data_IF_597884693383
#
_entry.id   IF_597884693383
#
_cell.length_a   1.000
_cell.length_b   1.000
_cell.length_c   1.000
_cell.angle_alpha   90.00
_cell.angle_beta   90.00
_cell.angle_gamma   90.00
#
_symmetry.space_group_name_H-M   'P 1'
#
loop_
_entity.id
_entity.type
_entity.pdbx_description
1 polymer ?
#
# COMPACT_ATOMS: atom_id res chain seq x y z
N UNK A 1 -10.62 -21.99 -30.15
CA UNK A 1 -9.44 -21.74 -30.71
C UNK A 1 -9.07 -20.57 -31.37
N UNK A 2 -8.35 -19.64 -30.18
CA UNK A 2 -7.52 -18.49 -31.10
C UNK A 2 -6.63 -18.13 -29.57
N UNK A 3 -5.49 -18.04 -30.45
CA UNK A 3 -4.23 -17.79 -29.68
C UNK A 3 -4.02 -16.48 -29.18
N UNK A 4 -3.62 -16.05 -28.08
CA UNK A 4 -3.76 -14.17 -27.44
C UNK A 4 -1.85 -14.78 -26.52
N UNK A 5 -1.69 -16.04 -26.57
CA UNK A 5 -0.62 -15.96 -25.50
C UNK A 5 0.80 -15.91 -25.81
N UNK A 6 1.39 -15.95 -27.23
CA UNK A 6 2.81 -15.41 -27.69
C UNK A 6 3.36 -13.87 -27.06
N UNK A 7 1.96 -13.09 -27.04
CA UNK A 7 2.53 -11.56 -26.92
C UNK A 7 2.73 -11.26 -25.12
N UNK A 8 2.31 -12.03 -24.23
CA UNK A 8 2.55 -12.13 -23.01
C UNK A 8 3.82 -12.97 -22.72
N UNK A 9 3.89 -13.40 -23.19
CA UNK A 9 5.20 -14.69 -22.82
C UNK A 9 6.69 -13.70 -23.27
N UNK A 10 6.32 -12.53 -24.29
CA UNK A 10 7.29 -12.00 -25.21
C UNK A 10 7.75 -10.87 -24.42
N UNK A 11 6.38 -10.31 -23.24
CA UNK A 11 6.61 -9.12 -22.41
C UNK A 11 7.33 -9.44 -20.96
N UNK A 12 7.37 -10.84 -21.06
CA UNK A 12 7.89 -10.99 -19.94
C UNK A 12 9.28 -11.45 -19.94
N UNK A 13 9.47 -12.58 -21.20
CA UNK A 13 10.72 -12.76 -21.37
C UNK A 13 11.76 -11.27 -21.59
N UNK A 14 11.08 -10.18 -22.26
CA UNK A 14 11.60 -8.87 -21.96
C UNK A 14 12.08 -8.48 -20.68
N UNK A 15 11.38 -8.22 -19.81
CA UNK A 15 11.45 -7.71 -18.64
C UNK A 15 12.92 -8.51 -17.54
N UNK A 16 12.45 -9.90 -17.66
CA UNK A 16 13.76 -10.62 -17.43
C UNK A 16 15.13 -9.96 -18.09
N UNK A 17 14.83 -9.78 -19.38
CA UNK A 17 16.18 -9.25 -19.67
C UNK A 17 16.55 -7.65 -19.45
N UNK A 18 15.80 -7.33 -19.18
CA UNK A 18 16.43 -5.70 -18.40
C UNK A 18 16.61 -5.88 -17.24
N UNK A 19 16.30 -6.71 -16.17
CA UNK A 19 16.84 -6.79 -14.67
C UNK A 19 18.40 -7.42 -15.04
N UNK A 20 18.31 -8.24 -15.76
CA UNK A 20 19.99 -8.81 -15.95
C UNK A 20 20.71 -7.38 -16.09
N UNK A 21 20.39 -6.41 -16.36
CA UNK A 21 21.29 -5.51 -17.21
C UNK A 21 21.88 -4.34 -15.99
N UNK A 22 21.71 -4.76 -14.74
CA UNK A 22 21.69 -3.27 -14.10
C UNK A 22 23.01 -3.77 -12.67
N UNK A 23 23.45 -4.84 -12.89
CA UNK A 23 25.02 -5.28 -11.68
C UNK A 23 26.28 -5.14 -12.45
N UNK A 24 26.68 -4.00 -12.14
CA UNK A 24 27.96 -3.96 -11.66
C UNK A 24 28.37 -1.69 -11.41
N UNK A 25 27.70 -1.83 -10.00
CA UNK A 25 29.50 -0.73 -9.92
C UNK A 25 29.57 -0.65 -8.57
N UNK A 26 30.67 -1.26 -7.91
CA UNK A 26 30.95 -0.90 -6.77
C UNK A 26 31.29 0.44 -5.92
N UNK A 27 30.86 0.40 -4.90
CA UNK A 27 31.71 1.94 -4.04
C UNK A 27 32.80 2.19 -3.26
N UNK A 28 33.03 3.35 -3.31
CA UNK A 28 34.56 3.34 -2.98
C UNK A 28 34.15 4.08 -1.57
N UNK A 29 35.24 3.62 -0.97
CA UNK A 29 35.28 3.82 0.56
C UNK A 29 36.14 4.95 0.79
N UNK A 30 35.35 5.80 1.67
CA UNK A 30 36.04 7.14 2.35
C UNK A 30 36.49 6.88 4.27
N UNK A 31 37.31 7.45 4.38
CA UNK A 31 38.40 7.56 5.63
C UNK A 31 38.24 8.52 6.52
N UNK A 32 38.12 7.87 7.95
CA UNK A 32 37.42 9.36 8.98
C UNK A 32 38.90 10.16 9.29
N UNK A 33 38.54 11.52 9.85
CA UNK A 33 39.50 12.14 10.71
C UNK A 33 38.77 12.91 11.49
N UNK A 34 38.92 13.28 12.58
CA UNK A 34 38.12 14.38 14.00
C UNK A 34 39.54 15.02 14.27
N UNK A 35 38.46 16.17 14.75
CA UNK A 35 39.29 16.96 16.24
C UNK A 35 38.49 18.49 16.23
N UNK A 36 38.95 18.67 17.27
CA UNK A 36 38.23 19.80 18.21
C UNK A 36 37.64 21.18 17.90
N UNK A 37 36.91 21.78 18.86
CA UNK A 37 37.08 23.49 19.60
C UNK A 37 36.68 24.36 18.89
N UNK A 38 35.35 25.03 19.82
CA UNK A 38 34.59 26.25 19.37
C UNK A 38 35.31 27.17 20.22
N UNK A 39 34.84 28.56 20.01
CA UNK A 39 33.71 29.03 20.61
C UNK A 39 33.11 30.29 19.84
N UNK A 40 31.63 30.44 20.08
CA UNK A 40 30.56 31.45 20.04
C UNK A 40 31.14 33.21 19.81
N UNK A 41 30.37 34.16 19.17
CA UNK A 41 28.53 33.99 19.17
C UNK A 41 27.81 35.13 18.89
N UNK A 42 26.32 35.10 19.33
CA UNK A 42 25.65 36.13 18.82
C UNK A 42 24.90 36.46 17.17
N UNK A 43 23.97 36.68 17.00
CA UNK A 43 22.77 37.41 17.32
C UNK A 43 21.42 37.67 16.22
N UNK A 44 20.63 37.93 16.96
CA UNK A 44 19.01 38.09 16.89
C UNK A 44 18.25 37.75 15.07
N UNK A 45 17.15 37.11 14.97
CA UNK A 45 16.22 37.53 13.85
C UNK A 45 15.29 38.91 14.36
N UNK A 46 14.54 39.30 13.51
CA UNK A 46 13.55 39.76 13.50
C UNK A 46 12.56 39.62 12.11
N UNK A 47 11.68 39.01 11.70
CA UNK A 47 11.19 39.19 10.66
C UNK A 47 9.78 40.20 11.44
N UNK A 48 8.83 40.79 10.23
CA UNK A 48 8.46 40.10 8.98
C UNK A 48 8.27 41.13 7.65
N UNK A 49 7.80 41.21 6.73
CA UNK A 49 7.41 42.43 5.67
C UNK A 49 6.30 41.23 5.42
N UNK A 50 5.40 41.61 5.24
CA UNK A 50 4.38 41.10 3.84
C UNK A 50 4.33 41.65 2.29
N UNK A 51 3.99 40.68 1.39
CA UNK A 51 3.91 41.40 0.55
C UNK A 51 3.03 40.31 -0.32
N UNK A 52 1.42 40.81 -0.54
CA UNK A 52 -0.11 40.60 -1.41
C UNK A 52 0.51 40.60 -2.66
N UNK A 53 0.54 39.28 -3.33
CA UNK A 53 -0.11 39.06 -4.77
C UNK A 53 -0.96 37.91 -4.93
N UNK A 54 -2.11 38.15 -5.48
CA UNK A 54 -3.18 38.25 -6.98
C UNK A 54 -3.77 36.62 -6.86
N UNK A 55 -4.68 36.60 -6.51
CA UNK A 55 -5.86 34.89 -6.58
C UNK A 55 -5.73 35.30 -8.41
N UNK A 56 -5.09 33.64 -9.26
CA UNK A 56 -6.09 33.28 -10.10
C UNK A 56 -6.51 32.26 -10.13
N UNK A 57 -7.77 32.16 -10.41
CA UNK A 57 -8.86 30.92 -10.41
C UNK A 57 -8.77 30.36 -11.21
N UNK A 58 -7.68 29.31 -11.24
CA UNK A 58 -8.03 28.07 -12.76
C UNK A 58 -8.82 26.70 -11.98
N UNK A 59 -9.89 26.23 -12.62
CA UNK A 59 -11.04 25.17 -12.28
C UNK A 59 -10.38 24.04 -12.36
N UNK A 60 -10.81 23.64 -11.02
CA UNK A 60 -9.77 22.28 -10.76
C UNK A 60 -10.73 20.93 -11.08
N UNK A 61 -10.12 20.42 -12.46
CA UNK A 61 -10.73 19.43 -13.00
C UNK A 61 -11.12 18.37 -11.82
N UNK A 62 -12.43 17.78 -11.40
CA UNK A 62 -12.12 16.56 -10.27
C UNK A 62 -11.44 15.45 -10.86
N UNK A 63 -10.90 14.76 -9.80
CA UNK A 63 -10.37 13.58 -9.96
C UNK A 63 -11.05 12.63 -9.64
N UNK A 64 -11.38 11.61 -10.83
CA UNK A 64 -12.07 10.74 -11.05
C UNK A 64 -12.45 9.64 -9.62
N UNK A 65 -13.55 9.76 -9.45
CA UNK A 65 -14.58 9.26 -7.95
C UNK A 65 -14.64 7.74 -8.68
N UNK A 66 -13.81 7.29 -7.64
CA UNK A 66 -13.94 5.34 -7.73
C UNK A 66 -15.19 5.32 -7.94
N UNK A 67 -16.11 4.88 -8.84
CA UNK A 67 -17.63 4.60 -8.35
C UNK A 67 -17.64 3.02 -8.19
N UNK A 68 -18.98 2.89 -7.24
CA UNK A 68 -18.57 1.80 -6.24
C UNK A 68 -18.57 0.66 -7.39
N UNK A 69 -17.73 0.16 -7.02
CA UNK A 69 -18.07 -1.26 -8.06
C UNK A 69 -19.23 -2.42 -7.44
N UNK A 70 -19.83 -2.72 -8.27
CA UNK A 70 -21.18 -2.68 -8.00
C UNK A 70 -21.24 -4.95 -7.47
N UNK A 71 -21.30 -4.84 -6.41
CA UNK A 71 -21.21 -6.27 -5.97
C UNK A 71 -22.49 -7.03 -6.72
N UNK A 72 -22.21 -7.32 -7.70
CA UNK A 72 -23.55 -8.36 -8.48
C UNK A 72 -23.54 -9.97 -8.08
N UNK A 73 -24.44 -10.28 -6.93
CA UNK A 73 -24.33 -11.86 -6.24
C UNK A 73 -23.95 -13.04 -6.99
N UNK A 74 -23.51 -13.00 -8.34
CA UNK A 74 -22.78 -13.88 -9.15
C UNK A 74 -21.30 -13.78 -9.43
N UNK A 75 -21.01 -12.89 -9.68
CA UNK A 75 -19.28 -12.71 -10.91
C UNK A 75 -18.21 -13.39 -9.79
N UNK A 76 -18.33 -14.02 -9.08
CA UNK A 76 -17.14 -14.58 -7.94
C UNK A 76 -16.45 -13.40 -7.19
N UNK A 77 -15.54 -13.50 -6.14
CA UNK A 77 -14.99 -13.25 -5.46
C UNK A 77 -14.10 -11.80 -5.82
N UNK A 78 -14.47 -10.43 -5.22
CA UNK A 78 -13.84 -8.99 -5.89
C UNK A 78 -12.29 -9.10 -5.21
N UNK A 79 -11.55 -8.43 -5.72
CA UNK A 79 -9.94 -8.37 -5.41
C UNK A 79 -9.82 -6.99 -4.66
N UNK A 80 -8.63 -7.14 -3.59
CA UNK A 80 -8.25 -6.08 -3.04
C UNK A 80 -6.64 -6.32 -2.49
N UNK A 81 -5.89 -4.96 -2.58
CA UNK A 81 -4.95 -5.27 -2.21
C UNK A 81 -5.19 -4.06 -0.80
N UNK A 82 -4.29 -4.71 -0.19
CA UNK A 82 -4.03 -4.29 1.42
C UNK A 82 -2.54 -4.03 1.82
N UNK A 83 -2.27 -3.16 2.39
CA UNK A 83 -0.65 -2.87 2.90
C UNK A 83 -0.53 -2.89 4.35
N UNK A 84 0.25 -3.31 4.81
CA UNK A 84 0.75 -3.66 6.26
C UNK A 84 2.60 -2.95 5.85
N UNK A 85 3.16 -3.17 7.29
CA UNK A 85 4.68 -2.70 7.40
C UNK A 85 5.17 -4.17 8.16
N UNK A 86 5.84 -4.24 7.46
CA UNK A 86 6.41 -5.68 8.03
C UNK A 86 8.02 -5.55 9.15
N UNK A 87 8.37 -3.93 8.74
CA UNK A 87 9.52 -3.94 9.51
C UNK A 87 9.06 -2.62 10.58
N UNK A 88 9.73 -2.89 11.64
CA UNK A 88 9.41 -2.07 12.80
C UNK A 88 9.73 -0.69 12.45
N UNK A 89 8.48 0.26 13.00
CA UNK A 89 7.97 1.65 12.42
C UNK A 89 7.01 2.09 13.46
N UNK A 90 7.74 3.04 14.49
CA UNK A 90 7.29 3.79 15.51
C UNK A 90 6.01 5.02 15.31
N UNK A 91 4.83 4.45 15.60
CA UNK A 91 3.92 5.59 15.29
C UNK A 91 3.35 6.14 16.50
N UNK A 92 3.35 7.08 17.33
CA UNK A 92 3.42 7.74 18.46
C UNK A 92 4.27 6.70 19.99
N UNK A 93 4.88 6.04 19.52
CA UNK A 93 6.11 5.34 20.28
C UNK A 93 5.73 3.75 20.29
N UNK A 94 4.57 3.53 19.80
CA UNK A 94 3.80 2.25 19.90
C UNK A 94 4.51 1.10 18.23
N UNK A 95 5.14 0.62 18.47
CA UNK A 95 5.93 -0.21 17.23
C UNK A 95 4.02 -0.76 15.99
N UNK A 96 4.21 -0.44 15.02
CA UNK A 96 3.03 -0.67 14.33
C UNK A 96 3.48 -1.61 13.47
N UNK A 97 4.30 -2.63 13.51
CA UNK A 97 4.93 -4.06 12.71
C UNK A 97 3.46 -4.51 12.48
N UNK A 98 3.66 -5.34 11.14
CA UNK A 98 2.55 -6.22 10.56
C UNK A 98 2.95 -6.74 9.30
N UNK A 99 3.53 -8.12 9.53
CA UNK A 99 4.14 -8.42 8.55
C UNK A 99 3.07 -9.90 8.34
N UNK A 100 3.10 -11.00 6.98
CA UNK A 100 2.25 -11.53 6.34
C UNK A 100 2.46 -12.59 7.60
N UNK A 101 3.11 -12.85 7.95
CA UNK A 101 4.18 -13.92 8.80
C UNK A 101 3.43 -13.95 10.32
N UNK A 102 2.90 -12.52 10.43
CA UNK A 102 1.81 -11.85 11.67
C UNK A 102 0.34 -12.40 11.67
N UNK A 103 0.06 -12.42 10.23
CA UNK A 103 -0.93 -12.37 9.91
C UNK A 103 -1.13 -14.16 9.91
N UNK A 104 -0.59 -14.95 9.23
CA UNK A 104 -0.66 -16.25 9.58
C UNK A 104 -0.57 -16.77 10.69
N UNK A 105 0.19 -16.53 11.74
CA UNK A 105 0.58 -17.11 13.36
C UNK A 105 -0.60 -16.61 13.93
N UNK A 106 -1.57 -15.62 13.93
CA UNK A 106 -2.83 -14.91 14.08
C UNK A 106 -3.81 -15.69 13.91
N UNK A 107 -3.83 -16.31 12.45
CA UNK A 107 -4.79 -16.74 11.73
C UNK A 107 -5.62 -16.13 11.50
N UNK A 108 -6.03 -14.99 11.91
CA UNK A 108 -7.39 -13.91 11.82
C UNK A 108 -6.81 -12.68 12.01
N UNK A 109 -7.01 -11.52 11.57
CA UNK A 109 -6.77 -10.50 12.46
C UNK A 109 -7.76 -9.05 12.14
N UNK A 110 -8.24 -7.99 12.93
CA UNK A 110 -9.51 -6.87 12.39
C UNK A 110 -7.88 -5.88 11.70
N UNK A 111 -8.48 -5.34 10.53
CA UNK A 111 -7.61 -4.68 9.28
C UNK A 111 -7.17 -2.97 10.02
N UNK A 112 -7.15 -2.97 11.26
CA UNK A 112 -7.49 -1.43 12.34
C UNK A 112 -6.18 -0.47 11.27
N UNK A 113 -6.38 0.72 11.77
CA UNK A 113 -5.38 1.71 11.95
C UNK A 113 -5.44 2.67 10.24
N UNK A 114 -6.64 2.29 9.88
CA UNK A 114 -6.55 3.06 8.52
C UNK A 114 -7.06 4.19 8.73
N UNK A 115 -6.55 5.69 8.35
CA UNK A 115 -6.72 7.08 8.54
C UNK A 115 -7.28 7.59 7.41
N UNK A 116 -7.02 6.89 5.78
CA UNK A 116 -7.69 7.26 5.10
C UNK A 116 -8.70 7.37 4.70
N UNK A 117 -9.74 8.20 4.80
CA UNK A 117 -10.90 8.37 4.25
C UNK A 117 -11.93 7.51 2.48
N UNK A 118 -10.78 7.53 1.93
CA UNK A 118 -10.71 6.37 0.78
C UNK A 118 -10.85 5.16 0.76
N UNK A 119 -9.58 5.12 1.48
CA UNK A 119 -9.35 3.90 2.05
C UNK A 119 -10.54 3.01 3.25
N UNK A 120 -10.51 3.78 3.77
CA UNK A 120 -12.18 3.52 4.98
C UNK A 120 -13.59 3.36 3.96
N UNK A 121 -13.70 4.15 3.01
CA UNK A 121 -14.93 3.85 2.28
C UNK A 121 -14.84 2.39 1.43
N UNK A 122 -13.68 2.68 1.09
CA UNK A 122 -13.70 1.09 0.37
C UNK A 122 -13.84 0.09 1.29
N UNK A 123 -13.17 0.18 2.40
CA UNK A 123 -13.64 -1.06 3.19
C UNK A 123 -15.04 -0.99 3.66
N UNK A 124 -15.79 -0.15 3.82
CA UNK A 124 -17.17 -0.01 4.48
C UNK A 124 -18.24 -0.31 3.41
N UNK A 125 -17.94 0.45 1.85
CA UNK A 125 -18.89 -0.22 1.06
C UNK A 125 -19.02 -1.12 -0.30
N UNK A 126 -17.86 -1.18 -0.27
CA UNK A 126 -17.33 -2.39 -1.08
C UNK A 126 -16.37 -3.63 -0.76
N UNK A 127 -16.07 -3.72 0.45
CA UNK A 127 -15.23 -5.50 1.11
C UNK A 127 -16.83 -6.28 1.26
N UNK A 128 -16.63 -7.33 0.44
CA UNK A 128 -17.72 -8.20 1.33
C UNK A 128 -16.69 -9.35 2.10
N UNK A 129 -17.34 -10.29 2.90
CA UNK A 129 -16.63 -11.50 3.32
C UNK A 129 -16.68 -12.47 2.20
N UNK A 130 -15.61 -13.23 1.54
CA UNK A 130 -15.21 -14.33 1.04
C UNK A 130 -14.22 -13.10 -0.43
N UNK A 131 -14.42 -11.87 -0.55
CA UNK A 131 -12.98 -11.24 -1.08
C UNK A 131 -11.98 -11.49 -1.07
N UNK A 132 -10.91 -11.77 -1.94
CA UNK A 132 -9.71 -12.28 -1.60
C UNK A 132 -8.81 -10.60 -1.40
N UNK A 133 -7.38 -10.50 -0.78
CA UNK A 133 -6.64 -9.39 -0.91
C UNK A 133 -4.82 -9.67 -0.97
N UNK A 134 -4.21 -9.44 -1.90
CA UNK A 134 -3.03 -9.14 -1.69
C UNK A 134 -2.62 -8.45 -0.76
N UNK A 135 -1.59 -9.42 0.16
CA UNK A 135 -0.95 -8.61 1.44
C UNK A 135 0.42 -8.29 0.73
N UNK A 136 0.16 -6.87 0.73
CA UNK A 136 1.58 -6.04 0.23
C UNK A 136 2.24 -5.89 1.78
N UNK A 137 3.60 -5.99 1.46
CA UNK A 137 4.55 -5.42 2.14
C UNK A 137 4.62 -4.13 2.06
N UNK A 138 4.86 -2.87 2.71
CA UNK A 138 5.22 -1.58 2.80
C UNK A 138 6.25 -0.79 3.49
N UNK A 139 6.58 0.55 3.20
CA UNK A 139 7.15 1.01 4.07
C UNK A 139 8.90 0.22 4.46
N UNK A 140 9.07 -0.92 4.26
CA UNK A 140 10.53 -1.47 3.95
C UNK A 140 11.21 -1.62 2.83
N UNK A 141 12.66 -1.80 3.34
CA UNK A 141 13.76 -1.81 2.39
C UNK A 141 13.10 -3.20 1.34
N UNK A 142 12.42 -3.93 1.13
CA UNK A 142 11.82 -4.29 0.06
C UNK A 142 10.61 -4.56 -0.14
N UNK A 143 10.10 -3.56 -0.69
CA UNK A 143 8.45 -3.71 -0.27
C UNK A 143 7.60 -4.32 -2.34
N UNK A 144 6.62 -5.22 -1.75
CA UNK A 144 6.01 -6.14 -2.80
C UNK A 144 5.04 -6.95 -2.44
N UNK A 145 4.59 -7.40 -2.80
CA UNK A 145 3.36 -8.81 -2.45
C UNK A 145 3.72 -9.96 -1.69
N UNK A 146 3.63 -10.15 -0.60
CA UNK A 146 3.91 -11.72 0.38
C UNK A 146 3.13 -12.31 0.29
N UNK A 147 1.95 -12.18 -0.19
CA UNK A 147 0.31 -13.43 0.24
C UNK A 147 -0.55 -12.69 -0.08
N UNK A 148 -1.27 -13.66 0.01
CA UNK A 148 -3.21 -13.70 0.05
C UNK A 148 -4.02 -13.90 1.60
N UNK A 149 -4.58 -12.78 1.45
CA UNK A 149 -5.61 -12.90 2.71
C UNK A 149 -7.53 -13.02 2.60
N UNK A 150 -7.92 -13.31 2.88
CA UNK A 150 -9.39 -12.75 2.90
C UNK A 150 -9.99 -12.01 3.45
N UNK A 151 -11.21 -11.56 3.85
CA UNK A 151 -12.57 -10.45 4.24
C UNK A 151 -13.24 -12.03 4.57
N UNK A 152 -13.32 -12.23 6.30
CA UNK A 152 -13.94 -12.35 7.20
C UNK A 152 -14.98 -11.93 7.81
N UNK A 153 -15.27 -10.69 7.87
CA UNK A 153 -16.03 -9.40 8.52
C UNK A 153 -15.99 -8.59 7.69
N UNK A 154 -17.25 -8.14 7.31
CA UNK A 154 -17.65 -7.08 6.25
C UNK A 154 -17.36 -5.82 7.85
N UNK A 155 -17.13 -4.82 7.15
CA UNK A 155 -16.84 -3.22 7.85
C UNK A 155 -17.69 -3.23 9.38
N UNK A 156 -16.81 -2.70 10.48
CA UNK A 156 -17.26 -2.32 11.57
C UNK A 156 -16.25 -1.14 12.20
N UNK A 157 -17.02 -0.45 13.38
CA UNK A 157 -16.49 0.06 13.95
C UNK A 157 -14.91 0.09 14.16
N UNK A 158 -13.85 0.96 13.44
CA UNK A 158 -12.46 0.60 14.34
C UNK A 158 -12.59 1.15 15.39
N UNK A 159 -12.52 0.32 16.75
CA UNK A 159 -12.41 0.79 18.37
C UNK A 159 -11.03 1.11 18.70
N UNK A 160 -9.94 1.06 17.74
CA UNK A 160 -8.65 1.83 18.11
C UNK A 160 -8.29 3.14 17.86
N UNK A 161 -9.77 4.08 17.00
CA UNK A 161 -9.48 5.18 16.98
C UNK A 161 -10.15 5.74 18.32
N UNK A 162 -10.98 5.09 19.15
CA UNK A 162 -11.60 5.41 20.17
C UNK A 162 -10.00 5.50 21.84
N UNK A 163 -9.51 4.89 21.29
CA UNK A 163 -8.41 4.10 22.55
C UNK A 163 -7.32 5.42 22.50
N UNK A 164 -6.68 6.34 23.51
CA UNK A 164 -5.91 7.58 23.55
C UNK A 164 -5.09 7.14 23.39
N UNK A 165 -4.43 5.97 24.36
CA UNK A 165 -3.18 5.13 24.27
C UNK A 165 -2.86 4.43 22.59
N UNK A 166 -3.49 4.43 21.81
CA UNK A 166 -3.67 3.73 20.55
C UNK A 166 -3.02 4.73 19.77
N UNK A 167 -1.69 4.61 18.78
CA UNK A 167 -0.85 5.48 17.93
C UNK A 167 -2.11 6.24 17.04
N UNK A 168 -2.92 5.38 17.13
CA UNK A 168 -4.11 5.99 15.68
C UNK A 168 -5.33 6.40 15.81
N UNK A 169 -5.52 6.88 17.56
CA UNK A 169 -6.34 7.51 18.40
C UNK A 169 -6.77 8.97 17.48
N UNK A 170 -8.27 9.10 17.68
CA UNK A 170 -8.56 10.21 16.46
C UNK A 170 -9.90 10.78 18.24
N UNK A 171 -9.55 11.84 18.29
CA UNK A 171 -10.37 12.55 19.11
C UNK A 171 -11.72 13.19 18.83
N UNK A 172 -11.67 13.35 17.41
CA UNK A 172 -12.80 13.43 16.76
C UNK A 172 -13.98 12.33 16.35
N UNK A 173 -13.43 11.09 16.86
CA UNK A 173 -13.91 9.71 16.62
C UNK A 173 -14.66 9.36 17.65
N UNK A 174 -15.90 9.37 17.89
CA UNK A 174 -16.65 8.29 18.96
C UNK A 174 -17.37 6.98 18.74
N UNK A 175 -18.20 6.29 20.17
CA UNK A 175 -17.99 4.86 19.85
C UNK A 175 -19.94 5.29 19.12
N UNK A 176 -20.38 6.34 19.73
CA UNK A 176 -21.84 6.98 19.03
C UNK A 176 -21.72 7.13 17.67
N UNK A 177 -20.70 7.37 17.11
CA UNK A 177 -20.48 8.37 16.19
C UNK A 177 -18.62 8.34 15.40
N UNK A 178 -18.62 6.48 14.57
CA UNK A 178 -17.29 5.98 14.59
C UNK A 178 -17.08 7.08 13.46
N UNK A 179 -15.67 7.31 12.94
CA UNK A 179 -15.37 8.07 12.01
C UNK A 179 -14.45 7.20 11.30
N UNK A 180 -13.89 5.93 11.74
CA UNK A 180 -13.00 5.13 10.98
C UNK A 180 -13.62 3.76 10.97
N UNK A 181 -13.41 2.90 9.80
CA UNK A 181 -14.11 1.58 9.81
C UNK A 181 -12.96 0.75 9.51
N UNK A 182 -12.93 -0.80 10.05
CA UNK A 182 -12.21 -1.62 9.79
C UNK A 182 -13.10 -3.22 9.57
N UNK A 183 -12.49 -4.11 8.59
CA UNK A 183 -12.60 -5.74 8.50
C UNK A 183 -11.84 -6.27 9.25
N UNK A 184 -12.48 -8.01 9.19
CA UNK A 184 -11.52 -9.08 9.53
C UNK A 184 -10.77 -9.38 8.66
N UNK A 185 -9.51 -10.02 8.49
CA UNK A 185 -9.36 -10.59 7.07
C UNK A 185 -8.09 -12.06 8.16
N UNK A 186 -8.46 -13.05 7.08
CA UNK A 186 -7.87 -14.54 7.44
C UNK A 186 -6.69 -14.35 6.93
N UNK A 187 -5.62 -15.48 7.02
CA UNK A 187 -4.49 -15.65 6.19
C UNK A 187 -5.14 -16.72 5.54
N UNK A 188 -4.88 -16.48 4.20
CA UNK A 188 -5.24 -17.38 3.39
C UNK A 188 -3.51 -18.48 2.87
N UNK A 189 -3.24 -17.81 2.38
CA UNK A 189 -1.73 -18.25 1.85
C UNK A 189 -0.42 -17.40 1.46
N UNK A 190 1.07 -17.65 2.10
CA UNK A 190 2.21 -16.67 1.26
C UNK A 190 2.39 -16.94 -0.30
N UNK A 191 2.49 -16.04 -0.72
CA UNK A 191 2.68 -16.46 -2.11
C UNK A 191 3.49 -17.34 -2.59
N UNK A 192 4.26 -18.04 -3.39
CA UNK A 192 5.42 -19.16 -4.24
C UNK A 192 6.44 -18.12 -4.36
N UNK A 193 6.57 -17.30 -4.31
CA UNK A 193 7.80 -16.19 -4.25
C UNK A 193 7.20 -15.13 -3.93
N UNK A 194 7.94 -14.05 -2.96
CA UNK A 194 7.53 -12.75 -3.14
C UNK A 194 7.60 -11.59 -4.53
N UNK A 195 6.51 -10.88 -4.70
CA UNK A 195 6.92 -9.97 -5.80
C UNK A 195 6.72 -9.11 -5.78
N UNK A 196 8.30 -8.39 -5.80
CA UNK A 196 8.77 -6.83 -5.75
C UNK A 196 7.88 -6.03 -6.32
N UNK A 197 8.31 -4.92 -5.75
CA UNK A 197 7.09 -3.41 -6.20
C UNK A 197 8.25 -3.10 -7.66
N UNK A 198 9.67 -3.38 -7.58
CA UNK A 198 10.65 -3.38 -8.91
C UNK A 198 10.26 -4.29 -9.78
N UNK A 199 9.44 -5.55 -9.34
CA UNK A 199 8.81 -6.01 -10.98
C UNK A 199 7.71 -5.65 -11.14
N UNK A 200 7.13 -5.50 -10.41
CA UNK A 200 5.66 -4.55 -10.48
C UNK A 200 5.67 -3.96 -11.39
N UNK A 201 6.51 -2.79 -11.17
CA UNK A 201 6.87 -1.39 -11.69
C UNK A 201 6.96 -1.65 -13.23
N UNK A 202 7.88 -2.99 -13.81
CA UNK A 202 8.51 -3.14 -14.86
C UNK A 202 6.93 -3.14 -16.28
N UNK A 203 5.82 -3.64 -15.32
CA UNK A 203 4.55 -3.95 -16.05
C UNK A 203 4.01 -2.46 -15.93
N UNK A 204 4.21 -1.34 -15.25
CA UNK A 204 3.38 -0.35 -15.39
C UNK A 204 2.49 0.55 -16.11
N UNK A 205 3.41 0.55 -17.44
CA UNK A 205 2.77 0.47 -19.15
C UNK A 205 1.60 0.10 -19.64
N UNK A 206 1.65 -1.55 -18.64
CA UNK A 206 0.91 -2.62 -20.00
C UNK A 206 0.18 -3.42 -18.66
N UNK A 207 0.32 -4.64 -18.18
CA UNK A 207 -0.86 -5.49 -17.46
C UNK A 207 -1.26 -4.49 -16.69
N UNK A 208 -0.63 -3.57 -16.05
CA UNK A 208 -0.76 -3.07 -14.58
C UNK A 208 -0.52 -1.28 -14.76
N UNK A 209 -1.23 -1.02 -15.99
CA UNK A 209 -1.08 0.39 -16.23
C UNK A 209 -2.20 0.92 -15.72
N UNK A 210 -3.62 0.37 -14.97
CA UNK A 210 -4.71 0.74 -14.17
C UNK A 210 -4.63 0.95 -12.65
N UNK A 211 -3.57 -0.40 -12.48
CA UNK A 211 -3.40 -0.83 -10.92
C UNK A 211 -3.24 0.39 -10.23
N UNK A 212 -4.19 0.51 -9.03
CA UNK A 212 -4.16 1.45 -7.97
C UNK A 212 -3.11 1.50 -6.89
N UNK A 213 -2.18 0.16 -7.33
CA UNK A 213 -0.80 0.12 -6.65
C UNK A 213 0.06 1.24 -7.17
N UNK A 214 0.63 1.45 -8.36
CA UNK A 214 1.11 2.50 -9.58
C UNK A 214 0.87 3.69 -9.25
N UNK A 215 -0.61 3.80 -9.52
CA UNK A 215 -1.54 5.24 -9.48
C UNK A 215 -1.45 5.77 -8.59
N UNK A 216 -1.59 5.38 -7.42
CA UNK A 216 -1.93 5.76 -6.72
C UNK A 216 -1.73 5.47 -4.69
N UNK A 217 0.05 5.86 -4.90
CA UNK A 217 0.94 5.38 -4.02
C UNK A 217 0.53 5.26 -2.28
N UNK A 218 -0.05 6.44 -2.02
CA UNK A 218 -0.88 6.76 -0.42
C UNK A 218 -2.28 6.06 -0.40
N UNK A 219 -2.41 5.32 -0.44
CA UNK A 219 -3.91 4.81 -0.71
C UNK A 219 -3.97 3.16 0.02
N UNK A 220 -3.78 2.48 0.86
CA UNK A 220 -3.93 1.59 1.53
C UNK A 220 -4.25 0.20 1.44
N UNK A 221 -5.94 0.77 1.28
CA UNK A 221 -6.73 -0.41 0.98
C UNK A 221 -7.18 -0.16 -1.04
N UNK A 222 -6.77 -0.76 -1.81
CA UNK A 222 -6.94 -0.59 -3.07
C UNK A 222 -8.00 -1.57 -3.71
N UNK A 223 -8.63 -1.29 -4.97
CA UNK A 223 -9.16 -2.46 -5.86
C UNK A 223 -8.16 -2.75 -6.65
N UNK A 224 -8.50 -4.01 -7.26
CA UNK A 224 -7.50 -4.82 -7.92
C UNK A 224 -8.51 -5.36 -9.16
N UNK A 225 -8.31 -5.19 -9.95
CA UNK A 225 -9.44 -6.23 -11.39
C UNK A 225 -9.01 -7.42 -11.20
N UNK A 226 -10.17 -8.17 -11.63
CA UNK A 226 -9.74 -9.64 -12.00
C UNK A 226 -8.84 -9.56 -12.56
N UNK A 227 -8.29 -9.28 -13.76
CA UNK A 227 -7.38 -9.07 -14.73
C UNK A 227 -5.86 -8.48 -13.97
N UNK A 228 -5.64 -7.81 -13.24
CA UNK A 228 -4.40 -7.29 -12.36
C UNK A 228 -4.04 -8.65 -11.50
N UNK A 229 -5.40 -9.04 -11.25
CA UNK A 229 -5.41 -10.40 -10.01
C UNK A 229 -4.88 -11.27 -10.52
N UNK A 230 -5.19 -12.01 -11.92
CA UNK A 230 -5.20 -13.35 -12.56
C UNK A 230 -3.67 -12.89 -12.81
N UNK A 231 -3.27 -11.75 -13.78
CA UNK A 231 -1.59 -11.36 -14.19
C UNK A 231 -0.70 -11.63 -13.06
N UNK A 232 -0.94 -11.25 -11.17
CA UNK A 232 -0.09 -11.67 -10.58
C UNK A 232 -0.30 -12.93 -10.16
N UNK A 233 -1.04 -13.69 -10.01
CA UNK A 233 -1.22 -14.73 -9.84
C UNK A 233 -0.30 -15.58 -10.87
N UNK A 234 -0.44 -15.19 -12.41
CA UNK A 234 0.32 -15.63 -13.24
C UNK A 234 2.15 -15.39 -12.81
N UNK A 235 2.69 -14.18 -12.74
CA UNK A 235 3.89 -13.69 -12.04
C UNK A 235 4.31 -14.88 -10.93
N UNK A 236 3.39 -14.94 -9.87
CA UNK A 236 3.61 -16.05 -9.14
C UNK A 236 4.23 -17.57 -9.64
N UNK A 237 4.26 -17.87 -10.70
CA UNK A 237 4.18 -19.12 -11.36
C UNK A 237 5.48 -19.06 -11.69
N UNK A 238 6.37 -17.72 -12.49
CA UNK A 238 7.30 -17.28 -12.67
C UNK A 238 8.82 -17.23 -11.97
N UNK A 239 10.28 -18.32 -12.61
CA UNK A 239 10.42 -17.67 -11.73
C UNK A 239 11.63 -16.32 -11.70
N UNK A 240 12.44 -16.38 -10.82
CA UNK A 240 12.78 -14.71 -10.19
C UNK A 240 14.02 -14.59 -11.61
#
# INVERSE_FOLDING_TARGET
MSSTRPKRKAAIEAAERAAALTQDTKPRKRRAKADERSPSPSSAKPAPAATTTKAKTEAKEKAPTTKPIAHNDDSGPHYWLIKAEPETRLERGVDVRFSIDDLEAKGTSSWDGVRNYEARNTMRDCMKVGDQCLFYHSSCKVPGIAGIAEVVKEAYPDYTAFDESHPYYDPKSSQDKPTWMMVDVKFVRKLRRFIPLKELQTFRDAELRSMALVTRNRLSVQPVSAAEWEFISELENHPE
#
